data_IF_551622281846
#
_entry.id   IF_551622281846
#
_cell.length_a   1.000
_cell.length_b   1.000
_cell.length_c   1.000
_cell.angle_alpha   90.00
_cell.angle_beta   90.00
_cell.angle_gamma   90.00
#
_symmetry.space_group_name_H-M   'P 1'
#
loop_
_entity.id
_entity.type
_entity.pdbx_description
1 polymer ?
#
# COMPACT_ATOMS: atom_id res chain seq x y z
N UNK A 1 5.82 -4.30 -8.56
CA UNK A 1 5.73 -5.54 -7.17
C UNK A 1 4.04 -5.37 -6.98
N UNK A 2 3.37 -6.56 -7.21
CA UNK A 2 1.80 -7.24 -7.63
C UNK A 2 1.33 -7.23 -6.12
N UNK A 3 0.40 -6.79 -5.68
CA UNK A 3 -0.51 -7.06 -4.12
C UNK A 3 -0.58 -8.27 -3.77
N UNK A 4 -0.13 -8.77 -2.87
CA UNK A 4 0.24 -10.10 -2.03
C UNK A 4 -1.13 -10.57 -1.53
N UNK A 5 -2.19 -9.65 -1.87
CA UNK A 5 -3.41 -10.53 -1.70
C UNK A 5 -3.95 -11.24 -2.71
N UNK A 6 -4.70 -12.16 -2.00
CA UNK A 6 -5.12 -13.81 -2.85
C UNK A 6 -6.24 -12.94 -4.28
N UNK A 7 -5.50 -13.52 -5.28
CA UNK A 7 -6.55 -13.50 -6.59
C UNK A 7 -6.69 -12.01 -7.38
N UNK A 8 -5.57 -11.28 -6.89
CA UNK A 8 -5.14 -9.81 -7.22
C UNK A 8 -4.00 -9.38 -7.78
N UNK A 9 -4.01 -9.52 -9.25
CA UNK A 9 -2.90 -9.07 -9.99
C UNK A 9 -2.26 -7.32 -10.03
N UNK A 10 -3.19 -6.67 -9.47
CA UNK A 10 -2.91 -5.19 -9.39
C UNK A 10 -1.58 -5.08 -9.18
N UNK A 11 -0.69 -4.00 -9.84
CA UNK A 11 0.29 -3.50 -8.77
C UNK A 11 0.14 -2.69 -7.44
N UNK A 12 1.14 -3.24 -6.29
CA UNK A 12 0.99 -2.44 -5.46
C UNK A 12 1.51 -1.01 -5.00
N UNK A 13 1.01 -0.70 -4.65
CA UNK A 13 0.91 0.83 -4.09
C UNK A 13 1.28 1.65 -2.99
N UNK A 14 1.13 0.51 -2.08
CA UNK A 14 1.64 0.86 -0.48
C UNK A 14 2.34 -0.59 -0.09
N UNK A 15 3.10 0.15 1.51
CA UNK A 15 3.20 -0.91 2.35
C UNK A 15 2.26 -0.80 3.49
N UNK A 16 1.70 -1.40 4.29
CA UNK A 16 0.92 -1.99 5.14
C UNK A 16 2.17 -1.96 6.16
N UNK A 17 1.99 -0.75 7.40
CA UNK A 17 2.64 -1.89 8.64
C UNK A 17 1.60 -2.59 9.82
N UNK A 18 2.14 -3.78 9.71
CA UNK A 18 1.24 -4.67 10.67
C UNK A 18 2.01 -4.70 11.86
N UNK A 19 1.46 -4.43 12.64
CA UNK A 19 2.50 -5.03 14.10
C UNK A 19 2.18 -6.06 14.96
N UNK A 20 1.39 -7.00 14.50
CA UNK A 20 1.30 -8.22 14.91
C UNK A 20 1.82 -9.63 13.93
N UNK A 21 2.36 -9.17 12.75
CA UNK A 21 2.58 -9.86 11.29
C UNK A 21 3.69 -9.01 10.33
N UNK A 22 4.35 -9.60 9.53
CA UNK A 22 5.24 -9.31 8.42
C UNK A 22 4.36 -8.34 7.54
N UNK A 23 4.72 -6.97 7.22
CA UNK A 23 4.24 -5.77 6.59
C UNK A 23 3.87 -6.46 5.34
N UNK A 24 3.23 -5.96 4.76
CA UNK A 24 2.47 -6.55 3.79
C UNK A 24 2.24 -5.56 2.44
N UNK A 25 2.89 -5.95 1.27
CA UNK A 25 2.52 -4.79 0.33
C UNK A 25 1.26 -4.80 -0.73
N UNK A 26 0.30 -3.82 -0.70
CA UNK A 26 -1.10 -4.58 -1.57
C UNK A 26 -1.29 -2.81 -2.27
N UNK A 27 -2.15 -3.42 -3.06
CA UNK A 27 -2.82 -2.27 -4.16
C UNK A 27 -3.63 -1.16 -3.40
N UNK A 28 -3.78 0.74 -3.98
CA UNK A 28 -4.43 1.01 -3.36
C UNK A 28 -5.84 0.66 -2.69
N UNK A 29 -6.51 -0.36 -3.93
CA UNK A 29 -8.17 -1.03 -3.35
C UNK A 29 -8.08 -1.58 -2.06
N UNK A 30 -7.15 -2.42 -2.31
CA UNK A 30 -6.81 -3.29 -0.72
C UNK A 30 -6.52 -2.68 0.55
N UNK A 31 -5.09 -1.48 0.26
CA UNK A 31 -4.63 -0.88 1.21
C UNK A 31 -6.70 0.17 1.62
N UNK A 32 -7.40 0.51 1.12
CA UNK A 32 -8.41 1.28 1.61
C UNK A 32 -9.17 0.58 2.76
N UNK A 33 -9.00 -1.02 1.86
CA UNK A 33 -10.12 -1.88 2.98
C UNK A 33 -9.53 -2.42 4.38
N UNK A 34 -8.01 -2.91 4.13
CA UNK A 34 -7.40 -3.38 5.51
C UNK A 34 -7.03 -2.12 6.07
N UNK A 35 -6.68 -1.31 6.19
CA UNK A 35 -6.57 0.04 7.06
C UNK A 35 -7.38 0.41 7.74
N UNK A 36 -8.62 0.20 7.21
CA UNK A 36 -9.63 0.47 7.71
C UNK A 36 -10.34 -0.55 9.18
N UNK A 37 -10.20 -1.59 8.19
CA UNK A 37 -11.05 -2.99 9.30
C UNK A 37 -9.74 -3.59 10.29
N UNK A 38 -8.44 -3.30 10.23
CA UNK A 38 -7.69 -3.37 10.80
C UNK A 38 -6.69 -2.14 12.28
N UNK A 39 -6.95 -1.40 11.42
CA UNK A 39 -6.17 0.34 11.77
C UNK A 39 -4.76 0.14 11.84
N UNK A 40 -4.83 -0.49 10.57
CA UNK A 40 -2.93 -0.60 10.52
C UNK A 40 -2.43 0.75 9.21
N UNK A 41 -1.21 1.15 9.22
CA UNK A 41 -1.01 2.76 8.92
C UNK A 41 -0.56 1.95 7.53
N UNK A 42 -0.77 2.46 6.71
CA UNK A 42 -0.67 2.40 4.85
C UNK A 42 0.13 3.37 4.64
N UNK A 43 2.03 3.36 4.18
CA UNK A 43 2.85 3.86 3.72
C UNK A 43 2.55 3.70 1.93
N UNK A 44 2.46 5.14 1.25
CA UNK A 44 3.24 4.74 0.09
C UNK A 44 4.64 4.46 -0.65
N UNK A 45 4.86 3.56 -1.46
CA UNK A 45 6.18 3.14 -2.27
C UNK A 45 6.15 3.99 -2.74
N UNK A 46 7.50 4.54 -2.71
CA UNK A 46 8.26 5.52 -3.10
C UNK A 46 7.92 6.08 -4.69
N UNK A 47 8.24 4.39 -5.48
CA UNK A 47 8.19 4.49 -6.54
C UNK A 47 6.75 5.17 -7.36
N UNK A 48 6.00 5.01 -6.64
CA UNK A 48 4.72 5.30 -6.83
C UNK A 48 3.83 6.73 -6.60
N UNK A 49 5.01 7.00 -5.50
CA UNK A 49 4.39 8.40 -4.77
C UNK A 49 5.46 9.35 -5.20
N UNK A 50 6.44 9.71 -5.93
CA UNK A 50 7.46 10.49 -5.86
C UNK A 50 7.08 11.47 -6.63
N UNK A 51 6.49 10.98 -8.03
CA UNK A 51 5.78 11.81 -8.75
C UNK A 51 4.91 12.79 -8.72
N UNK A 52 4.30 12.38 -7.45
CA UNK A 52 3.10 13.18 -6.80
C UNK A 52 2.88 14.14 -5.71
N UNK A 53 4.78 14.10 -5.19
CA UNK A 53 5.58 14.47 -4.32
C UNK A 53 6.03 15.67 -4.88
N UNK A 54 6.86 15.37 -6.39
CA UNK A 54 7.46 16.57 -6.67
C UNK A 54 6.51 17.66 -7.40
N UNK A 55 5.89 18.30 -6.39
CA UNK A 55 4.71 19.21 -7.09
C UNK A 55 5.79 20.73 -6.97
N UNK A 56 6.03 21.20 -8.74
CA UNK A 56 6.34 22.11 -9.13
C UNK A 56 7.01 23.29 -8.16
N UNK A 57 8.37 23.77 -8.61
CA UNK A 57 9.23 24.89 -8.16
C UNK A 57 8.77 25.93 -9.12
#
# INVERSE_FOLDING_TARGET
MDCTEDDCDRPAAVELHIPWTDNRLVCAAHARVLGRQDGVVADPIVDTGDDLLERDE
#
